data_IF_919825264946
#
_entry.id   IF_919825264946
#
_cell.length_a   1.000
_cell.length_b   1.000
_cell.length_c   1.000
_cell.angle_alpha   90.00
_cell.angle_beta   90.00
_cell.angle_gamma   90.00
#
_symmetry.space_group_name_H-M   'P 1'
#
loop_
_entity.id
_entity.type
_entity.pdbx_description
1 polymer ?
#
# COMPACT_ATOMS: atom_id res chain seq x y z
N UNK A 1 3.44 -21.46 49.48
CA UNK A 1 4.31 -22.37 48.27
C UNK A 1 3.62 -21.30 46.89
N UNK A 2 4.81 -20.61 46.40
CA UNK A 2 4.63 -20.06 44.81
C UNK A 2 4.62 -21.24 43.91
N UNK A 3 3.61 -21.25 43.15
CA UNK A 3 3.54 -22.09 41.69
C UNK A 3 4.82 -22.13 40.98
N UNK A 4 5.09 -23.62 40.99
CA UNK A 4 6.66 -23.17 40.49
C UNK A 4 6.54 -22.56 38.88
N UNK A 5 7.58 -21.37 38.66
CA UNK A 5 7.67 -20.93 37.27
C UNK A 5 8.14 -21.41 36.35
N UNK A 6 7.48 -22.75 35.68
CA UNK A 6 8.02 -23.36 34.77
C UNK A 6 7.85 -22.37 33.37
N UNK A 7 9.12 -22.27 32.93
CA UNK A 7 8.96 -21.28 31.92
C UNK A 7 8.90 -22.05 30.83
N UNK A 8 7.55 -21.92 29.81
CA UNK A 8 6.83 -22.64 29.19
C UNK A 8 8.23 -22.13 27.73
N UNK A 9 9.11 -22.93 26.99
CA UNK A 9 9.87 -23.22 25.88
C UNK A 9 8.71 -22.30 24.97
N UNK A 10 9.16 -21.46 24.39
CA UNK A 10 8.07 -20.72 23.20
C UNK A 10 8.81 -21.59 22.28
N UNK A 11 7.96 -22.30 22.05
CA UNK A 11 8.50 -22.88 20.46
C UNK A 11 8.16 -22.17 19.65
N UNK A 12 8.83 -21.04 19.01
CA UNK A 12 8.81 -20.46 18.01
C UNK A 12 8.76 -20.77 16.19
N UNK A 13 7.52 -21.56 15.93
CA UNK A 13 6.87 -22.02 14.86
C UNK A 13 7.03 -20.81 14.11
N UNK A 14 8.41 -21.17 13.28
CA UNK A 14 8.75 -19.73 11.95
C UNK A 14 7.69 -19.52 10.79
N UNK A 15 6.44 -19.68 11.30
CA UNK A 15 5.43 -19.29 10.95
C UNK A 15 5.09 -17.74 10.17
N UNK A 16 5.05 -17.13 10.92
CA UNK A 16 4.98 -15.67 10.41
C UNK A 16 6.01 -14.65 9.91
N UNK A 17 7.39 -15.30 9.89
CA UNK A 17 8.50 -14.35 9.05
C UNK A 17 8.26 -15.04 7.64
N UNK A 18 7.20 -16.10 7.04
CA UNK A 18 6.80 -16.07 6.10
C UNK A 18 5.89 -15.10 5.41
N UNK A 19 4.95 -14.82 6.12
CA UNK A 19 4.09 -13.84 6.51
C UNK A 19 4.17 -12.57 6.07
N UNK A 20 5.24 -12.03 6.34
CA UNK A 20 5.89 -10.83 6.59
C UNK A 20 6.72 -10.51 5.59
N UNK A 21 6.97 -11.21 4.68
CA UNK A 21 7.73 -11.51 3.33
C UNK A 21 6.65 -10.80 1.51
N UNK A 22 5.47 -11.30 1.86
CA UNK A 22 4.18 -10.41 0.96
C UNK A 22 4.23 -9.32 1.68
N UNK A 23 3.90 -8.79 2.73
CA UNK A 23 3.74 -7.53 3.38
C UNK A 23 4.78 -6.40 2.91
N UNK A 24 6.54 -6.82 3.01
CA UNK A 24 7.09 -6.42 2.87
C UNK A 24 7.15 -6.09 0.90
N UNK A 25 6.60 -7.42 0.30
CA UNK A 25 6.39 -6.96 -1.26
C UNK A 25 5.72 -5.74 -1.60
N UNK A 26 4.40 -5.85 -0.99
CA UNK A 26 3.03 -4.85 -1.35
C UNK A 26 3.83 -3.37 -0.58
N UNK A 27 4.43 -3.19 0.99
CA UNK A 27 4.54 -2.11 1.30
C UNK A 27 6.17 -1.51 0.45
N UNK A 28 7.12 -1.96 0.00
CA UNK A 28 8.15 -1.22 -0.43
C UNK A 28 7.87 -1.21 -1.94
N UNK A 29 7.96 -0.11 -2.26
CA UNK A 29 8.12 0.57 -3.62
C UNK A 29 9.62 0.23 -4.39
N UNK A 30 10.59 -0.11 -3.75
CA UNK A 30 12.02 -0.40 -3.69
C UNK A 30 13.03 0.19 -2.83
N UNK A 31 14.54 -0.38 -3.77
CA UNK A 31 15.37 0.28 -2.62
C UNK A 31 16.66 0.18 -3.31
N UNK A 32 17.58 1.39 -3.78
CA UNK A 32 19.22 1.24 -3.46
C UNK A 32 19.73 1.31 -2.61
N UNK A 33 21.03 0.98 -2.90
CA UNK A 33 22.34 0.68 -1.93
C UNK A 33 22.07 1.87 -0.56
N UNK A 34 21.60 3.32 -1.01
CA UNK A 34 21.60 4.48 -0.50
C UNK A 34 20.61 4.77 0.42
N UNK A 35 19.02 4.33 0.02
CA UNK A 35 17.89 4.27 0.28
C UNK A 35 17.01 3.41 -0.03
N UNK A 36 16.17 3.42 0.60
CA UNK A 36 14.76 2.89 1.13
C UNK A 36 13.45 3.42 0.63
N UNK A 37 12.75 3.06 -0.35
CA UNK A 37 11.37 4.00 -0.84
C UNK A 37 10.18 2.40 -0.06
N UNK A 38 9.44 3.39 0.66
CA UNK A 38 8.16 2.59 1.55
C UNK A 38 7.12 3.36 0.94
N UNK A 39 5.97 2.26 0.47
CA UNK A 39 4.20 3.07 0.14
C UNK A 39 4.27 3.13 0.61
N UNK A 40 2.69 4.42 0.69
CA UNK A 40 2.20 4.79 2.10
C UNK A 40 0.58 4.09 2.02
N UNK A 41 -0.01 4.21 2.87
CA UNK A 41 -1.34 2.86 3.31
C UNK A 41 -2.50 3.29 1.87
N UNK A 42 -2.47 4.58 1.45
CA UNK A 42 -3.22 4.91 0.42
C UNK A 42 -2.74 4.07 -0.77
N UNK A 43 -1.82 3.46 -0.78
CA UNK A 43 -0.99 3.00 -2.06
C UNK A 43 -1.43 1.15 -2.01
N UNK A 44 -1.65 1.07 -1.12
CA UNK A 44 -1.26 -0.61 -0.24
C UNK A 44 -2.71 -0.88 -0.36
N UNK A 45 -3.79 -0.11 0.03
CA UNK A 45 -4.97 -0.26 0.98
C UNK A 45 -6.12 -0.07 -0.90
N UNK A 46 -5.82 -0.27 -1.35
CA UNK A 46 -6.98 -0.09 -2.51
C UNK A 46 -7.87 -1.39 -2.97
N UNK A 47 -7.77 -2.31 -2.20
CA UNK A 47 -8.41 -3.20 -2.28
C UNK A 47 -9.91 -3.08 -1.80
N UNK A 48 -10.26 -2.88 -0.74
CA UNK A 48 -11.39 -2.64 -0.10
C UNK A 48 -12.08 -1.58 -0.84
N UNK A 49 -11.63 -0.63 -1.31
CA UNK A 49 -12.84 -0.19 -2.28
C UNK A 49 -12.89 -0.38 -3.78
N UNK A 50 -12.29 -1.25 -4.57
CA UNK A 50 -12.47 -2.10 -5.51
C UNK A 50 -13.62 -3.39 -5.12
N UNK A 51 -13.30 -4.47 -4.44
CA UNK A 51 -14.25 -5.03 -3.55
C UNK A 51 -15.28 -4.73 -3.03
N UNK A 52 -15.78 -3.60 -2.55
CA UNK A 52 -16.88 -2.88 -2.24
C UNK A 52 -17.30 -2.91 -3.59
N UNK A 53 -17.04 -2.07 -4.65
CA UNK A 53 -17.41 -1.34 -6.06
C UNK A 53 -18.67 -3.16 -6.57
N UNK A 54 -17.25 -4.17 -6.82
CA UNK A 54 -17.84 -5.34 -7.43
C UNK A 54 -19.18 -5.90 -6.39
N UNK A 55 -18.97 -5.41 -5.13
CA UNK A 55 -20.48 -6.13 -4.50
C UNK A 55 -21.34 -5.40 -4.71
N UNK A 56 -21.47 -4.02 -5.01
CA UNK A 56 -22.41 -3.28 -5.72
C UNK A 56 -22.73 -3.23 -7.11
N UNK A 57 -21.60 -3.87 -7.30
CA UNK A 57 -21.72 -4.54 -9.30
C UNK A 57 -22.91 -5.64 -9.19
N UNK A 58 -22.67 -6.45 -8.38
CA UNK A 58 -23.25 -7.77 -7.86
C UNK A 58 -24.89 -8.14 -7.29
N UNK A 59 -24.82 -6.93 -6.51
CA UNK A 59 -26.27 -6.08 -6.08
C UNK A 59 -27.04 -5.45 -7.25
N UNK A 60 -26.35 -4.77 -7.93
CA UNK A 60 -27.18 -4.09 -8.78
C UNK A 60 -27.60 -5.07 -9.96
N UNK A 61 -26.61 -6.29 -10.59
CA UNK A 61 -27.13 -6.93 -11.51
C UNK A 61 -27.95 -7.57 -10.99
N UNK A 62 -28.40 -8.10 -9.58
CA UNK A 62 -29.61 -8.71 -8.90
C UNK A 62 -30.75 -7.47 -9.32
N UNK A 63 -31.10 -6.76 -8.41
CA UNK A 63 -32.01 -5.35 -8.98
C UNK A 63 -32.16 -5.36 -10.40
N UNK A 64 -31.27 -4.83 -11.38
CA UNK A 64 -31.51 -5.16 -12.97
C UNK A 64 -32.21 -6.34 -13.24
N UNK A 65 -32.01 -7.61 -12.95
CA UNK A 65 -32.50 -9.02 -13.59
C UNK A 65 -33.77 -9.24 -12.91
N UNK A 66 -34.27 -8.80 -11.46
CA UNK A 66 -35.35 -9.07 -10.92
C UNK A 66 -36.35 -7.95 -11.10
N UNK A 67 -35.66 -6.93 -10.79
CA UNK A 67 -36.47 -5.45 -10.90
C UNK A 67 -36.84 -4.90 -12.16
N UNK A 68 -35.63 -4.37 -12.59
CA UNK A 68 -35.80 -3.41 -13.98
C UNK A 68 -36.31 -4.36 -15.35
N UNK A 69 -35.63 -5.74 -15.03
CA UNK A 69 -36.26 -6.42 -16.00
C UNK A 69 -37.85 -6.30 -16.30
N UNK A 70 -38.61 -6.27 -15.57
CA UNK A 70 -40.16 -6.04 -15.71
C UNK A 70 -40.81 -4.68 -15.98
N UNK A 71 -39.72 -3.97 -16.17
CA UNK A 71 -40.20 -2.29 -16.13
C UNK A 71 -40.74 -2.63 -18.06
N UNK A 72 -41.75 -1.61 -18.04
CA UNK A 72 -42.19 -1.41 -19.07
C UNK A 72 -41.59 -0.67 -19.77
N UNK A 73 -41.33 0.58 -19.39
CA UNK A 73 -40.77 2.00 -20.06
C UNK A 73 -39.19 1.37 -20.24
N UNK A 74 -38.92 1.18 -21.51
CA UNK A 74 -37.86 0.75 -22.38
C UNK A 74 -36.89 1.81 -22.15
N UNK A 75 -36.79 2.91 -22.29
CA UNK A 75 -36.15 3.94 -22.26
C UNK A 75 -35.91 4.29 -20.96
N UNK A 76 -36.45 4.33 -20.01
CA UNK A 76 -36.07 3.97 -18.17
C UNK A 76 -35.52 3.59 -17.66
N UNK A 77 -35.74 2.18 -18.49
CA UNK A 77 -34.95 0.67 -17.90
C UNK A 77 -33.54 0.78 -18.33
N UNK A 78 -33.67 1.44 -19.41
CA UNK A 78 -32.13 1.30 -20.16
C UNK A 78 -31.22 2.39 -19.71
N UNK A 79 -31.64 3.61 -19.51
CA UNK A 79 -31.00 4.76 -18.54
C UNK A 79 -30.58 4.32 -17.00
N UNK A 80 -31.80 3.65 -15.96
CA UNK A 80 -31.28 3.23 -14.83
C UNK A 80 -29.88 1.85 -14.84
N UNK A 81 -30.47 0.84 -15.83
CA UNK A 81 -29.27 0.09 -16.48
C UNK A 81 -28.75 0.27 -16.33
N UNK A 82 -28.10 0.59 -17.62
CA UNK A 82 -26.56 1.99 -17.63
C UNK A 82 -25.83 2.89 -16.48
N UNK A 83 -26.80 3.43 -15.91
CA UNK A 83 -26.61 4.50 -15.32
C UNK A 83 -26.07 3.86 -13.85
N UNK A 84 -26.14 2.82 -13.63
CA UNK A 84 -25.98 2.00 -12.23
C UNK A 84 -24.62 0.93 -12.10
N UNK A 85 -24.59 0.25 -13.75
CA UNK A 85 -23.28 -0.32 -13.86
C UNK A 85 -22.53 0.53 -14.28
N UNK A 86 -22.69 1.75 -14.91
CA UNK A 86 -21.33 3.03 -15.41
C UNK A 86 -21.22 3.26 -13.57
N UNK A 87 -22.22 4.15 -12.52
CA UNK A 87 -21.68 4.28 -11.33
C UNK A 87 -20.83 3.38 -10.27
N UNK A 88 -21.07 1.66 -10.56
CA UNK A 88 -20.68 0.93 -10.12
C UNK A 88 -19.31 0.30 -10.42
N UNK A 89 -19.19 0.62 -11.55
CA UNK A 89 -17.93 0.23 -12.60
C UNK A 89 -16.85 1.59 -12.16
N UNK A 90 -17.39 2.97 -12.32
CA UNK A 90 -16.76 3.83 -11.60
C UNK A 90 -16.37 3.29 -10.18
N UNK A 91 -16.98 3.19 -9.72
CA UNK A 91 -16.67 3.16 -7.86
C UNK A 91 -15.77 1.88 -7.83
N UNK A 92 -15.90 0.80 -8.71
CA UNK A 92 -14.88 -0.30 -8.60
C UNK A 92 -13.59 0.02 -9.22
N UNK A 93 -13.21 0.49 -10.67
CA UNK A 93 -12.29 0.89 -11.52
C UNK A 93 -11.61 2.05 -11.01
N UNK A 94 -12.23 3.30 -10.45
CA UNK A 94 -11.91 4.34 -10.52
C UNK A 94 -10.35 4.51 -9.73
N UNK A 95 -10.84 3.77 -8.46
CA UNK A 95 -9.45 3.40 -7.43
C UNK A 95 -8.35 3.00 -8.07
N UNK A 96 -8.35 2.47 -8.74
CA UNK A 96 -7.20 1.65 -9.68
C UNK A 96 -6.25 2.90 -10.09
N UNK A 97 -6.94 3.89 -10.84
CA UNK A 97 -6.60 4.86 -11.40
C UNK A 97 -6.45 6.36 -11.13
N UNK A 98 -6.75 6.00 -9.82
CA UNK A 98 -5.94 7.49 -8.71
C UNK A 98 -5.08 7.75 -8.42
N UNK A 99 -3.93 8.84 -8.82
CA UNK A 99 -2.49 8.60 -8.68
C UNK A 99 -2.31 8.49 -7.09
N UNK A 100 -1.13 7.81 -7.44
CA UNK A 100 0.31 6.77 -6.70
C UNK A 100 0.76 7.93 -6.06
N UNK A 101 0.40 7.70 -4.72
CA UNK A 101 1.09 8.78 -3.74
C UNK A 101 2.50 8.49 -3.46
N UNK A 102 3.38 9.54 -3.55
CA UNK A 102 4.82 9.19 -3.80
C UNK A 102 5.32 8.27 -2.39
N UNK A 103 6.22 7.12 -2.94
CA UNK A 103 6.77 6.92 -1.18
C UNK A 103 7.23 7.44 -0.77
N UNK A 104 7.44 7.09 0.73
CA UNK A 104 7.92 7.96 1.76
C UNK A 104 9.25 7.05 1.85
N UNK A 105 10.76 7.84 1.32
CA UNK A 105 12.38 7.52 1.53
C UNK A 105 13.25 8.11 2.63
N UNK A 106 13.55 6.69 3.05
CA UNK A 106 14.39 6.62 3.82
C UNK A 106 16.07 6.31 3.70
N UNK A 107 16.47 7.55 3.89
CA UNK A 107 17.92 7.22 3.28
C UNK A 107 19.06 7.44 4.50
N UNK A 108 19.31 6.11 4.34
CA UNK A 108 20.65 5.82 5.15
C UNK A 108 21.83 6.58 5.71
N UNK A 109 22.65 6.59 4.20
CA UNK A 109 23.77 7.48 4.34
C UNK A 109 23.59 8.92 4.64
N UNK A 110 22.63 9.78 4.21
CA UNK A 110 22.48 11.44 4.97
C UNK A 110 21.35 11.01 6.71
N UNK A 111 20.98 10.15 6.67
CA UNK A 111 20.16 9.93 7.98
C UNK A 111 18.56 10.38 8.18
N UNK A 112 18.30 10.86 6.47
CA UNK A 112 17.21 11.65 6.46
C UNK A 112 16.00 10.75 6.40
N UNK A 113 14.73 11.61 6.36
CA UNK A 113 13.67 10.71 5.90
C UNK A 113 12.96 12.02 4.98
N UNK A 114 12.59 11.63 3.91
CA UNK A 114 11.97 12.74 2.54
C UNK A 114 10.60 12.14 2.57
N UNK A 115 9.67 12.75 2.47
CA UNK A 115 8.07 12.85 2.25
C UNK A 115 7.67 14.24 1.43
N UNK A 116 7.18 13.72 0.68
CA UNK A 116 5.96 14.14 -0.48
C UNK A 116 4.63 14.72 0.12
N UNK A 117 3.68 14.94 0.55
CA UNK A 117 2.53 14.76 1.27
C UNK A 117 1.86 16.09 0.61
N UNK A 118 0.50 16.59 0.32
CA UNK A 118 -0.06 17.26 0.35
C UNK A 118 0.73 18.54 -0.57
N UNK A 119 1.45 18.53 -1.59
CA UNK A 119 2.52 19.36 -2.33
C UNK A 119 3.43 20.11 -1.57
N UNK A 120 3.41 19.52 0.20
CA UNK A 120 4.59 19.67 1.35
C UNK A 120 5.85 19.12 1.19
N UNK A 121 6.81 19.19 0.66
CA UNK A 121 8.22 18.37 0.86
C UNK A 121 8.96 18.79 2.51
N UNK A 122 8.47 17.82 3.22
CA UNK A 122 9.13 17.21 3.98
C UNK A 122 10.99 16.48 4.36
N UNK A 123 11.99 17.30 4.92
CA UNK A 123 13.03 16.57 5.31
C UNK A 123 13.72 16.43 6.56
N UNK A 124 13.30 15.40 7.27
CA UNK A 124 13.08 15.12 8.54
C UNK A 124 14.62 14.31 8.91
N UNK A 125 15.45 14.88 9.48
CA UNK A 125 16.28 14.66 10.06
C UNK A 125 15.90 12.77 11.01
N UNK A 126 16.64 12.03 10.70
CA UNK A 126 16.20 10.43 11.39
C UNK A 126 15.98 10.43 12.82
N UNK A 127 16.77 11.24 13.59
CA UNK A 127 16.60 11.30 15.03
C UNK A 127 15.70 12.60 15.66
N UNK A 128 15.00 13.49 14.66
CA UNK A 128 13.92 13.89 15.13
C UNK A 128 12.48 13.21 14.48
N UNK A 129 12.34 12.20 13.67
CA UNK A 129 11.57 11.58 13.10
C UNK A 129 10.50 10.65 14.10
N UNK A 130 9.11 11.19 14.12
CA UNK A 130 8.47 11.28 14.87
C UNK A 130 7.37 9.72 14.36
N UNK A 131 7.66 8.55 14.81
CA UNK A 131 6.47 7.57 14.23
C UNK A 131 5.65 7.30 15.34
N UNK A 132 4.80 7.27 15.31
CA UNK A 132 4.03 5.75 16.49
C UNK A 132 2.70 4.76 15.83
N UNK A 133 3.08 4.00 16.50
CA UNK A 133 1.28 3.01 16.56
C UNK A 133 0.21 3.30 17.23
N UNK A 134 -0.61 3.84 16.12
CA UNK A 134 -1.94 4.15 16.75
C UNK A 134 -2.91 3.18 16.98
N UNK A 135 -4.20 2.71 17.65
CA UNK A 135 -4.59 1.79 17.63
C UNK A 135 -5.93 2.53 17.45
N UNK A 136 -6.51 2.52 15.81
CA UNK A 136 -7.83 2.83 14.84
C UNK A 136 -8.84 1.62 15.32
N UNK A 137 -9.41 2.14 16.33
CA UNK A 137 -11.20 1.65 16.64
C UNK A 137 -11.71 1.13 15.21
N UNK A 138 -12.24 0.41 14.82
CA UNK A 138 -13.63 0.52 13.43
C UNK A 138 -14.62 -0.41 14.36
N UNK A 139 -15.54 -0.43 13.56
CA UNK A 139 -16.98 -0.83 13.93
C UNK A 139 -17.25 -1.92 12.78
N UNK A 140 -16.72 -3.14 13.29
CA UNK A 140 -17.28 -4.37 12.03
C UNK A 140 -18.67 -4.61 12.41
N UNK A 141 -19.36 -3.88 12.90
CA UNK A 141 -21.17 -4.32 13.04
C UNK A 141 -21.06 -5.20 14.15
N UNK A 142 -21.57 -6.21 13.65
CA UNK A 142 -22.03 -7.05 15.03
C UNK A 142 -21.27 -7.80 15.94
N UNK A 143 -19.93 -7.46 15.64
CA UNK A 143 -18.75 -7.77 16.30
C UNK A 143 -18.28 -6.91 17.03
N UNK A 144 -19.16 -5.85 17.08
CA UNK A 144 -18.16 -4.82 18.06
C UNK A 144 -17.14 -3.93 17.42
N UNK A 145 -16.24 -2.72 18.10
CA UNK A 145 -14.74 -2.33 18.04
C UNK A 145 -14.11 -3.38 18.16
N UNK A 146 -13.59 -3.31 16.60
CA UNK A 146 -11.85 -4.50 16.68
C UNK A 146 -11.25 -3.08 16.51
N UNK A 147 -10.26 -3.45 17.34
CA UNK A 147 -9.13 -2.93 17.20
C UNK A 147 -8.47 -3.01 16.04
N UNK A 148 -8.04 -1.76 14.53
CA UNK A 148 -7.44 -1.63 13.84
C UNK A 148 -5.80 -1.24 14.40
N UNK A 149 -4.73 -1.62 13.49
CA UNK A 149 -3.58 -0.44 14.11
C UNK A 149 -3.01 -0.37 12.72
N UNK A 150 -2.73 1.60 13.32
CA UNK A 150 -1.85 2.38 12.21
C UNK A 150 -0.72 2.80 12.33
N UNK A 151 0.10 2.34 11.52
CA UNK A 151 1.86 2.93 11.64
C UNK A 151 1.48 3.89 10.86
N UNK A 152 1.83 5.73 11.65
CA UNK A 152 1.86 7.04 11.52
C UNK A 152 3.48 7.44 11.46
N UNK A 153 3.83 7.48 10.02
CA UNK A 153 4.54 9.12 9.98
C UNK A 153 4.07 10.57 10.88
N UNK A 154 4.46 11.04 11.99
CA UNK A 154 4.38 12.45 12.06
C UNK A 154 5.01 13.70 12.09
N UNK A 155 4.40 13.99 10.71
CA UNK A 155 5.18 15.19 9.95
C UNK A 155 4.96 16.67 10.43
N UNK A 156 6.34 17.08 11.34
CA UNK A 156 6.26 17.79 12.22
C UNK A 156 6.68 18.95 11.02
N UNK A 157 5.76 20.18 10.80
CA UNK A 157 6.02 21.51 10.11
C UNK A 157 7.00 22.09 9.80
N UNK A 158 8.32 22.03 11.15
CA UNK A 158 9.51 22.44 11.25
C UNK A 158 10.22 21.92 10.23
N UNK A 159 10.32 20.52 9.51
CA UNK A 159 10.61 20.55 8.71
C UNK A 159 10.32 20.76 6.92
N UNK A 160 9.46 21.43 6.64
CA UNK A 160 8.72 21.53 5.62
C UNK A 160 9.92 22.39 4.89
N UNK A 161 9.99 22.10 3.82
CA UNK A 161 11.18 22.97 2.87
C UNK A 161 10.55 23.78 2.15
N UNK A 162 9.55 23.64 1.91
CA UNK A 162 8.82 24.87 0.21
C UNK A 162 8.36 25.35 0.85
N UNK A 163 7.63 25.20 1.72
CA UNK A 163 6.51 25.79 3.06
C UNK A 163 6.80 26.48 3.89
N UNK A 164 6.85 27.56 5.01
CA UNK A 164 6.55 28.21 6.19
C UNK A 164 5.46 27.53 6.83
N UNK A 165 5.50 26.66 7.78
CA UNK A 165 4.06 25.81 8.52
C UNK A 165 4.86 25.94 9.67
N UNK A 166 5.31 27.28 10.65
CA UNK A 166 5.93 27.39 11.27
C UNK A 166 4.38 27.49 12.57
N UNK A 167 4.31 26.91 13.50
CA UNK A 167 3.33 26.89 14.42
C UNK A 167 2.11 26.15 13.94
N UNK A 168 1.74 25.43 12.82
CA UNK A 168 0.79 24.13 13.04
C UNK A 168 1.10 23.05 13.17
N UNK A 169 -0.04 22.35 13.79
CA UNK A 169 0.59 20.63 14.74
C UNK A 169 0.79 19.89 13.56
N UNK A 170 1.40 19.26 13.91
CA UNK A 170 1.82 17.50 13.16
C UNK A 170 0.70 16.86 12.44
N UNK A 171 1.18 16.64 11.20
CA UNK A 171 -0.12 15.77 10.36
C UNK A 171 0.33 14.69 10.54
N UNK A 172 -0.61 13.65 10.45
CA UNK A 172 -0.46 11.93 10.40
C UNK A 172 0.07 11.88 9.12
N UNK A 173 1.00 11.09 8.37
CA UNK A 173 0.90 10.19 7.44
C UNK A 173 0.76 8.73 7.60
N UNK A 174 -0.42 8.33 7.05
CA UNK A 174 -0.58 6.65 7.00
C UNK A 174 0.53 5.76 6.33
N UNK A 175 1.56 5.32 6.63
CA UNK A 175 2.34 4.55 6.21
C UNK A 175 1.96 3.31 6.01
N UNK A 176 0.98 2.58 7.10
CA UNK A 176 0.03 0.99 6.90
C UNK A 176 -0.78 0.97 7.97
N UNK A 177 -2.14 0.35 7.55
CA UNK A 177 -3.14 -0.31 8.50
C UNK A 177 -3.47 -1.36 8.23
N UNK A 178 -3.26 -2.00 9.41
CA UNK A 178 -3.46 -3.64 9.55
C UNK A 178 -4.99 -4.03 10.45
N UNK A 179 -6.27 -4.46 9.79
CA UNK A 179 -6.91 -4.59 10.81
C UNK A 179 -6.85 -5.87 11.07
N UNK A 180 -6.78 -6.43 12.75
CA UNK A 180 -6.63 -7.76 12.78
C UNK A 180 -5.01 -7.76 13.68
N UNK A 181 -4.45 -7.49 13.07
CA UNK A 181 -2.75 -7.89 13.52
C UNK A 181 -2.02 -6.77 13.68
N UNK A 182 -1.30 -6.31 15.18
CA UNK A 182 -0.34 -5.30 15.29
C UNK A 182 1.03 -5.53 14.65
N UNK A 183 1.71 -6.81 14.78
CA UNK A 183 2.60 -7.77 13.92
C UNK A 183 3.01 -7.32 12.78
N UNK A 184 2.08 -7.18 12.25
CA UNK A 184 2.54 -6.57 10.64
C UNK A 184 3.18 -4.80 10.87
N UNK A 185 2.44 -4.13 11.56
CA UNK A 185 2.81 -2.48 11.82
C UNK A 185 4.11 -2.34 12.80
N UNK A 186 4.02 -3.50 13.74
CA UNK A 186 5.93 -3.38 14.28
C UNK A 186 6.89 -4.05 13.40
N UNK A 187 6.57 -4.67 12.81
CA UNK A 187 7.45 -5.49 11.59
C UNK A 187 7.79 -4.28 10.82
N UNK A 188 6.94 -3.34 10.28
CA UNK A 188 7.38 -2.38 9.04
C UNK A 188 8.22 -1.47 10.23
N UNK A 189 7.46 -1.04 10.98
CA UNK A 189 9.03 -0.20 12.27
C UNK A 189 10.23 -0.85 12.17
N UNK A 190 10.43 -2.08 12.82
CA UNK A 190 12.09 -2.87 13.33
C UNK A 190 12.31 -3.26 11.97
N UNK A 191 12.01 -3.10 10.60
CA UNK A 191 12.38 -3.16 9.57
C UNK A 191 13.07 -1.78 8.69
N UNK A 192 12.57 -0.24 9.11
CA UNK A 192 12.75 0.49 8.88
C UNK A 192 13.74 1.36 9.68
N UNK A 193 13.74 0.28 11.37
CA UNK A 193 14.78 1.11 12.19
C UNK A 193 15.60 0.59 11.97
N UNK A 194 16.12 -1.18 11.76
CA UNK A 194 17.44 -2.02 11.46
C UNK A 194 17.94 -1.28 10.18
N UNK A 195 17.11 -1.08 9.20
CA UNK A 195 17.86 -0.73 7.65
C UNK A 195 18.29 1.51 8.31
N UNK A 196 17.76 1.25 8.94
CA UNK A 196 18.22 3.52 9.24
C UNK A 196 19.36 3.06 9.79
N UNK A 197 19.56 2.18 11.32
CA UNK A 197 20.84 1.95 11.94
C UNK A 197 21.83 0.74 11.54
N UNK A 198 21.97 0.53 10.41
CA UNK A 198 22.60 -0.78 9.37
C UNK A 198 22.51 -1.62 10.37
N UNK A 199 21.59 -2.27 11.15
CA UNK A 199 21.56 -3.87 11.72
C UNK A 199 20.70 -4.54 10.73
N UNK A 200 21.28 -6.14 11.39
CA UNK A 200 21.01 -7.17 10.10
C UNK A 200 18.94 -7.07 9.64
N UNK A 201 18.76 -6.80 8.51
CA UNK A 201 16.90 -7.05 8.18
C UNK A 201 16.77 -8.15 8.70
N UNK A 202 15.55 -7.87 9.31
CA UNK A 202 14.70 -9.25 10.07
C UNK A 202 14.24 -10.16 8.30
N UNK A 203 14.21 -9.32 7.30
CA UNK A 203 14.30 -9.89 5.87
C UNK A 203 14.27 -8.71 4.53
N UNK A 204 15.39 -8.79 3.57
CA UNK A 204 15.31 -8.49 2.32
C UNK A 204 16.22 -8.71 1.34
N UNK A 205 15.95 -9.09 1.00
CA UNK A 205 16.58 -9.04 -0.99
C UNK A 205 16.40 -7.87 -1.11
N UNK A 206 17.16 -6.34 -1.03
CA UNK A 206 16.53 -5.14 -1.77
C UNK A 206 16.99 -5.26 -2.97
N UNK A 207 15.20 -5.35 -3.90
CA UNK A 207 15.34 -4.93 -4.78
C UNK A 207 15.79 -3.93 -5.94
N UNK A 208 17.02 -3.24 -6.40
CA UNK A 208 17.51 -2.12 -7.34
C UNK A 208 16.00 -2.12 -8.16
N UNK A 209 15.09 -2.20 -8.64
CA UNK A 209 14.11 -2.11 -9.65
C UNK A 209 12.58 -1.80 -8.65
N UNK A 210 11.69 -1.43 -9.46
CA UNK A 210 10.54 -1.20 -8.59
C UNK A 210 9.77 -2.53 -8.91
N UNK A 211 9.11 -2.90 -7.83
CA UNK A 211 8.00 -4.00 -7.33
C UNK A 211 6.97 -3.92 -7.99
N UNK A 212 7.16 -3.83 -9.32
CA UNK A 212 5.74 -3.72 -10.43
C UNK A 212 5.25 -5.11 -10.95
N UNK A 213 4.31 -5.57 -10.97
CA UNK A 213 3.74 -6.81 -12.16
C UNK A 213 4.13 -6.38 -13.31
N UNK A 214 5.36 -7.31 -13.31
CA UNK A 214 5.96 -7.14 -15.06
C UNK A 214 5.92 -9.04 -15.72
N UNK A 215 5.94 -8.91 -16.62
CA UNK A 215 6.22 -9.81 -17.77
C UNK A 215 7.72 -10.77 -17.09
N UNK A 216 7.98 -11.74 -16.78
CA UNK A 216 8.97 -12.40 -16.11
C UNK A 216 9.88 -12.78 -17.80
N UNK A 217 11.03 -11.96 -18.36
CA UNK A 217 11.91 -12.41 -19.16
C UNK A 217 12.61 -14.04 -18.71
N UNK A 218 12.60 -14.03 -17.44
CA UNK A 218 13.51 -15.51 -17.38
C UNK A 218 12.35 -16.55 -17.62
N UNK A 219 11.29 -16.54 -16.89
CA UNK A 219 10.26 -17.53 -17.53
C UNK A 219 10.07 -17.46 -18.79
N UNK A 220 9.96 -16.54 -19.41
CA UNK A 220 9.79 -16.64 -21.03
C UNK A 220 10.88 -17.24 -21.95
N UNK A 221 12.18 -17.04 -21.45
CA UNK A 221 13.50 -17.79 -21.40
C UNK A 221 13.21 -19.11 -21.66
N UNK A 222 12.44 -19.78 -20.48
CA UNK A 222 13.11 -21.16 -19.97
C UNK A 222 11.42 -21.68 -20.58
N UNK A 223 10.87 -21.50 -20.52
CA UNK A 223 9.14 -22.02 -21.14
C UNK A 223 8.99 -21.68 -22.61
N UNK A 224 9.59 -20.93 -23.47
CA UNK A 224 9.51 -19.80 -24.40
C UNK A 224 8.29 -18.91 -24.68
N UNK A 225 8.71 -18.16 -25.28
CA UNK A 225 7.88 -16.85 -25.50
C UNK A 225 6.34 -17.00 -25.45
N UNK A 226 5.83 -17.60 -26.70
CA UNK A 226 4.28 -18.27 -26.93
C UNK A 226 3.85 -18.73 -25.61
N UNK A 227 4.02 -19.51 -24.88
CA UNK A 227 3.85 -20.29 -24.33
C UNK A 227 3.59 -19.32 -22.83
N UNK A 228 4.29 -18.52 -22.51
CA UNK A 228 4.34 -17.10 -21.57
C UNK A 228 3.59 -16.59 -21.55
N UNK A 229 3.49 -15.82 -23.06
CA UNK A 229 2.33 -15.19 -23.20
C UNK A 229 0.92 -15.74 -23.05
N UNK A 230 0.84 -16.85 -23.47
CA UNK A 230 -0.43 -17.42 -23.32
C UNK A 230 -0.68 -17.74 -22.06
N UNK A 231 0.51 -17.81 -21.01
CA UNK A 231 -0.28 -18.19 -19.56
C UNK A 231 -0.58 -16.56 -18.98
N UNK A 232 0.32 -15.62 -19.40
CA UNK A 232 0.22 -14.21 -18.68
C UNK A 232 -0.95 -13.66 -19.75
N UNK A 233 -1.74 -13.39 -20.35
CA UNK A 233 -2.81 -13.09 -20.75
C UNK A 233 -4.18 -13.46 -19.74
N UNK A 234 -4.87 -14.85 -19.63
CA UNK A 234 -6.02 -15.17 -18.60
C UNK A 234 -4.84 -14.72 -17.20
N UNK A 235 -4.20 -14.83 -17.01
CA UNK A 235 -3.33 -14.36 -15.50
C UNK A 235 -3.61 -12.65 -15.20
N UNK A 236 -3.97 -12.08 -16.51
CA UNK A 236 -4.27 -10.32 -16.26
C UNK A 236 -5.36 -10.11 -15.08
N UNK A 237 -6.54 -10.87 -15.79
CA UNK A 237 -7.93 -10.98 -14.62
C UNK A 237 -8.03 -11.14 -14.08
N UNK A 238 -7.13 -12.64 -13.43
CA UNK A 238 -7.41 -13.39 -12.41
C UNK A 238 -6.64 -12.24 -10.96
N UNK A 239 -5.07 -11.84 -12.08
CA UNK A 239 -4.49 -10.98 -10.74
C UNK A 239 -5.36 -9.76 -10.59
N UNK A 240 -6.24 -9.07 -11.18
CA UNK A 240 -7.02 -8.06 -11.02
C UNK A 240 -7.57 -8.41 -9.99
N UNK A 241 -8.45 -9.21 -10.07
CA UNK A 241 -9.51 -9.86 -8.51
C UNK A 241 -8.71 -10.37 -7.55
N UNK A 242 -7.77 -10.45 -7.40
CA UNK A 242 -7.19 -11.62 -6.19
C UNK A 242 -5.85 -10.23 -5.67
N UNK A 243 -5.42 -9.37 -6.58
CA UNK A 243 -4.76 -8.22 -6.04
C UNK A 243 -4.44 -6.81 -6.71
N UNK A 244 -5.82 -6.62 -6.71
CA UNK A 244 -6.03 -5.25 -7.27
C UNK A 244 -5.57 -4.41 -7.20
N UNK A 245 -5.04 -4.17 -5.75
CA UNK A 245 -3.40 -3.36 -5.29
C UNK A 245 -2.54 -3.07 -5.96
N UNK A 246 -2.03 -4.40 -6.63
CA UNK A 246 -0.87 -4.66 -6.92
C UNK A 246 -0.72 -4.48 -8.70
N UNK A 247 -2.05 -4.27 -8.92
CA UNK A 247 -2.53 -3.94 -10.77
C UNK A 247 -2.76 -2.17 -10.77
N UNK A 248 -2.76 -1.78 -9.86
CA UNK A 248 -3.23 -0.26 -9.07
C UNK A 248 -1.48 0.16 -9.87
N UNK A 249 -0.38 -0.63 -9.40
CA UNK A 249 0.90 0.32 -9.30
C UNK A 249 0.88 0.36 -11.19
N UNK A 250 0.40 -0.34 -11.68
CA UNK A 250 0.53 0.04 -13.48
C UNK A 250 -0.31 1.38 -13.60
N UNK A 251 -0.66 2.19 -13.36
CA UNK A 251 -1.56 3.31 -13.53
C UNK A 251 -0.84 4.37 -14.06
N UNK A 252 -0.91 4.98 -15.41
CA UNK A 252 0.42 6.39 -15.44
C UNK A 252 -0.05 7.25 -14.59
N UNK A 253 -0.80 7.56 -14.01
CA UNK A 253 -1.25 8.73 -12.64
C UNK A 253 -0.31 8.74 -11.67
N UNK A 254 0.93 9.05 -11.56
CA UNK A 254 2.13 8.61 -10.81
C UNK A 254 2.55 10.00 -10.32
N UNK A 255 2.32 10.13 -8.97
CA UNK A 255 3.01 11.40 -8.32
C UNK A 255 4.44 11.29 -8.50
N UNK A 256 5.29 12.44 -8.75
CA UNK A 256 6.88 12.19 -8.49
C UNK A 256 7.59 12.68 -7.82
N UNK A 257 8.69 12.71 -7.67
CA UNK A 257 9.18 13.65 -6.14
C UNK A 257 9.79 14.80 -7.09
N UNK A 258 9.64 16.00 -5.97
CA UNK A 258 10.11 17.07 -6.81
C UNK A 258 11.61 17.10 -7.24
N UNK A 259 12.58 18.40 -7.58
CA UNK A 259 13.74 17.53 -7.78
C UNK A 259 14.53 18.25 -6.83
N UNK A 260 14.43 18.66 -5.73
CA UNK A 260 15.56 18.93 -4.69
C UNK A 260 15.40 17.67 -4.17
N UNK A 261 14.73 16.66 -4.12
CA UNK A 261 14.85 15.28 -3.52
C UNK A 261 16.34 14.40 -4.52
N UNK A 262 15.90 14.64 -5.72
CA UNK A 262 17.04 14.44 -6.28
C UNK A 262 18.18 14.54 -6.17
N UNK A 263 18.43 15.84 -5.84
CA UNK A 263 19.66 16.75 -5.82
C UNK A 263 20.06 16.52 -4.65
N UNK A 264 19.62 16.20 -3.41
CA UNK A 264 20.30 15.86 -2.18
C UNK A 264 20.44 14.50 -1.85
N UNK A 265 19.61 13.37 -2.80
CA UNK A 265 20.12 12.22 -2.86
C UNK A 265 21.07 11.62 -4.06
N UNK A 266 21.30 12.83 -4.87
CA UNK A 266 22.24 12.52 -6.06
C UNK A 266 21.80 11.57 -6.68
N UNK A 267 20.62 11.09 -6.87
CA UNK A 267 20.11 10.41 -7.95
C UNK A 267 18.26 10.59 -8.48
N UNK A 268 18.17 10.28 -9.49
CA UNK A 268 17.13 10.81 -10.11
C UNK A 268 16.24 9.54 -10.18
N UNK A 269 16.04 8.85 -9.40
CA UNK A 269 14.77 7.80 -9.11
C UNK A 269 13.18 8.31 -8.87
N UNK A 270 12.50 7.45 -9.70
CA UNK A 270 11.27 8.49 -9.83
C UNK A 270 9.96 6.67 -9.39
N UNK A 271 10.46 6.39 -7.82
CA UNK A 271 9.63 5.24 -8.13
C UNK A 271 8.13 5.02 -8.33
N UNK A 272 8.05 4.93 -9.28
CA UNK A 272 6.70 4.12 -9.37
C UNK A 272 6.81 3.14 -10.97
#
# INVERSE_FOLDING_TARGET
MQPDNKKIPIKYIKKEAEDMGEFFEGASAGGHEGYLDMRVNSVINRDGFFYMGLVCLFIWWAFDSFALSHMQNELFRQILTYGGYGLFFALSFGTLFRPLATPVRFHKKNQEVYVWHKKVLYRIPWDECEMSICVAKQNEGYRGLQDGYQFNLWLNPKHAVNKDLTGQSHEPLNMMHNMNHHTVVYGYWEYVRRYMTGEEPLYIEMSEKSRTPRFSKKVATEKGYIKAILIFVPAIPIMLLVKPNSMALLTPFKAKWPKEVHEWTGERCDWH
#
